data_IF_614154823332
#
_entry.id   IF_614154823332
#
_cell.length_a   1.000
_cell.length_b   1.000
_cell.length_c   1.000
_cell.angle_alpha   90.00
_cell.angle_beta   90.00
_cell.angle_gamma   90.00
#
_symmetry.space_group_name_H-M   'P 1'
#
loop_
_entity.id
_entity.type
_entity.pdbx_description
1 polymer ?
#
# COMPACT_ATOMS: atom_id res chain seq x y z
N UNK A 1 42.72 -45.73 66.20
CA UNK A 1 42.17 -44.90 64.88
C UNK A 1 41.10 -43.63 65.19
N UNK A 2 41.29 -42.47 65.70
CA UNK A 2 40.16 -41.40 65.77
C UNK A 2 39.92 -41.00 64.63
N UNK A 3 39.22 -40.77 64.01
CA UNK A 3 37.69 -39.79 62.96
C UNK A 3 37.54 -38.97 64.36
N UNK A 4 37.70 -37.52 64.05
CA UNK A 4 37.33 -36.43 64.59
C UNK A 4 36.11 -35.90 63.74
N UNK A 5 35.31 -35.66 64.85
CA UNK A 5 34.13 -34.84 64.69
C UNK A 5 33.72 -33.95 63.51
N UNK A 6 33.20 -33.28 63.23
CA UNK A 6 33.34 -32.06 62.19
C UNK A 6 31.74 -31.37 63.12
N UNK A 7 32.28 -30.60 63.86
CA UNK A 7 31.50 -29.48 64.43
C UNK A 7 30.35 -28.82 63.25
N UNK A 8 28.84 -28.40 63.51
CA UNK A 8 28.00 -27.81 62.22
C UNK A 8 28.06 -26.49 62.67
N UNK A 9 28.26 -25.79 61.71
CA UNK A 9 27.98 -24.40 61.87
C UNK A 9 26.85 -24.17 61.17
N UNK A 10 25.87 -23.04 62.40
CA UNK A 10 24.34 -22.63 62.20
C UNK A 10 24.34 -21.63 60.63
N UNK A 11 24.04 -21.70 59.57
CA UNK A 11 23.48 -20.42 58.82
C UNK A 11 22.89 -19.84 59.10
N UNK A 12 23.43 -18.57 59.22
CA UNK A 12 23.01 -16.87 59.62
C UNK A 12 22.01 -16.94 58.21
N UNK A 13 20.82 -16.42 58.30
CA UNK A 13 20.06 -15.99 57.62
C UNK A 13 19.74 -14.24 57.31
N UNK A 14 20.49 -13.98 56.55
CA UNK A 14 20.45 -12.66 56.77
C UNK A 14 18.88 -12.21 55.90
N UNK A 15 18.24 -11.47 56.46
CA UNK A 15 17.21 -11.03 56.29
C UNK A 15 17.53 -9.54 55.67
N UNK A 16 17.77 -9.53 53.92
CA UNK A 16 17.89 -8.31 52.66
C UNK A 16 17.03 -7.52 52.85
N UNK A 17 16.67 -6.27 53.89
CA UNK A 17 15.69 -5.23 54.07
C UNK A 17 16.10 -4.88 52.63
N UNK A 18 15.08 -4.76 51.62
CA UNK A 18 15.27 -4.03 50.33
C UNK A 18 14.69 -2.56 50.97
N UNK A 19 15.50 -1.93 51.06
CA UNK A 19 15.13 -0.10 51.49
C UNK A 19 14.85 0.08 49.79
N UNK A 20 13.33 -0.01 50.11
CA UNK A 20 12.84 0.96 48.55
C UNK A 20 12.99 2.23 48.67
N UNK A 21 14.20 2.82 48.00
CA UNK A 21 13.93 4.38 47.83
C UNK A 21 12.89 4.71 47.09
N UNK A 22 12.60 6.25 47.66
CA UNK A 22 11.10 6.55 46.77
C UNK A 22 11.45 7.02 45.18
N UNK A 23 12.89 7.23 45.07
CA UNK A 23 13.35 7.59 43.92
C UNK A 23 13.16 6.28 42.55
N UNK A 24 13.35 5.25 43.04
CA UNK A 24 13.36 4.03 42.21
C UNK A 24 11.76 3.86 41.76
N UNK A 25 10.99 4.13 42.75
CA UNK A 25 9.68 4.12 41.81
C UNK A 25 9.22 4.91 41.07
N UNK A 26 9.38 5.72 41.09
CA UNK A 26 9.01 6.94 40.01
C UNK A 26 9.99 6.68 38.57
N UNK A 27 10.83 5.74 38.56
CA UNK A 27 11.64 5.16 37.11
C UNK A 27 11.37 4.17 36.48
N UNK A 28 10.79 3.56 37.73
CA UNK A 28 9.79 2.24 36.80
C UNK A 28 8.67 2.64 36.57
N UNK A 29 7.58 3.62 36.82
CA UNK A 29 6.51 4.49 36.72
C UNK A 29 6.45 5.08 34.92
N UNK A 30 7.73 5.55 35.11
CA UNK A 30 8.40 6.76 34.01
C UNK A 30 8.38 5.64 32.78
N UNK A 31 9.33 4.91 32.78
CA UNK A 31 9.43 3.66 32.50
C UNK A 31 8.32 3.07 31.38
N UNK A 32 7.44 2.51 32.30
CA UNK A 32 6.33 2.06 32.15
C UNK A 32 5.13 2.33 30.96
N UNK A 33 5.59 4.23 31.20
CA UNK A 33 4.32 4.95 30.66
C UNK A 33 4.75 5.53 29.24
N UNK A 34 6.77 5.26 28.87
CA UNK A 34 7.03 5.40 27.48
C UNK A 34 7.01 4.03 26.87
N UNK A 35 6.78 2.81 27.59
CA UNK A 35 6.62 1.96 26.99
C UNK A 35 5.02 1.43 25.99
N UNK A 36 4.13 1.94 26.63
CA UNK A 36 2.95 2.16 26.34
C UNK A 36 2.64 3.08 24.93
N UNK A 37 3.05 4.20 25.14
CA UNK A 37 3.41 5.22 23.86
C UNK A 37 3.78 4.49 22.77
N UNK A 38 4.61 3.50 22.37
CA UNK A 38 5.40 3.26 21.83
C UNK A 38 4.60 2.15 20.41
N UNK A 39 3.96 1.33 21.77
CA UNK A 39 2.77 0.33 20.99
C UNK A 39 1.80 0.72 20.08
N UNK A 40 1.71 2.05 20.64
CA UNK A 40 0.17 2.70 19.68
C UNK A 40 0.86 3.04 18.14
N UNK A 41 1.77 2.79 17.35
CA UNK A 41 2.60 3.50 16.30
C UNK A 41 2.56 2.30 15.09
N UNK A 42 2.30 1.09 15.64
CA UNK A 42 2.67 -0.01 14.60
C UNK A 42 1.40 -0.68 14.17
N UNK A 43 -0.12 0.74 13.62
CA UNK A 43 -0.31 -0.03 12.42
C UNK A 43 -0.60 -0.79 11.41
N UNK A 44 -0.43 -2.47 11.23
CA UNK A 44 0.09 -2.88 9.61
C UNK A 44 -0.40 -1.79 8.70
N UNK A 45 -0.03 -1.53 7.64
CA UNK A 45 -0.57 -0.36 6.41
C UNK A 45 -1.34 -1.33 6.09
N UNK A 46 -2.45 -1.37 5.63
CA UNK A 46 -2.86 -2.18 4.72
C UNK A 46 -2.80 -2.09 3.35
N UNK A 47 -2.36 -3.45 2.72
CA UNK A 47 -1.74 -3.42 1.23
C UNK A 47 -2.17 -2.61 0.30
N UNK A 48 -3.85 -2.89 0.60
CA UNK A 48 -4.41 -2.16 -0.58
C UNK A 48 -4.34 -0.10 -0.16
N UNK A 49 -3.98 0.08 0.75
CA UNK A 49 -3.29 1.63 0.81
C UNK A 49 -2.27 2.23 0.30
N UNK A 50 -1.27 0.74 0.42
CA UNK A 50 -0.34 0.81 -0.76
C UNK A 50 -0.22 1.35 -1.83
N UNK A 51 -0.63 0.29 -2.44
CA UNK A 51 -1.40 -0.17 -3.98
C UNK A 51 -2.06 1.45 -4.68
N UNK A 52 -3.14 2.11 -3.92
CA UNK A 52 -3.76 3.10 -3.38
C UNK A 52 -2.67 4.46 -3.57
N UNK A 53 -1.76 4.67 -3.24
CA UNK A 53 -0.60 5.69 -3.33
C UNK A 53 0.14 5.65 -4.26
N UNK A 54 0.57 4.37 -4.71
CA UNK A 54 0.96 4.31 -5.96
C UNK A 54 -0.16 4.52 -7.14
N UNK A 55 -1.25 4.42 -7.37
CA UNK A 55 -2.34 4.48 -8.47
C UNK A 55 -2.31 5.84 -8.42
N UNK A 56 -2.01 6.77 -7.27
CA UNK A 56 -2.20 8.51 -7.24
C UNK A 56 -1.15 8.72 -7.15
N UNK A 57 -0.25 8.51 -6.47
CA UNK A 57 0.62 9.66 -6.30
C UNK A 57 2.16 9.35 -7.24
N UNK A 58 2.52 7.95 -7.55
CA UNK A 58 3.64 7.50 -8.01
C UNK A 58 3.27 7.50 -9.89
N UNK A 59 2.54 6.46 -10.00
CA UNK A 59 2.41 6.14 -11.05
C UNK A 59 1.31 7.24 -12.03
N UNK A 60 0.61 7.29 -11.33
CA UNK A 60 -0.57 8.89 -11.62
C UNK A 60 -1.63 7.96 -12.50
N UNK A 61 -1.53 7.12 -12.14
CA UNK A 61 -2.95 6.53 -13.33
C UNK A 61 -4.14 7.32 -13.05
N UNK A 62 -4.17 7.60 -11.72
CA UNK A 62 -5.59 8.83 -11.59
C UNK A 62 -5.74 9.98 -12.63
N UNK A 63 -4.32 9.98 -13.46
CA UNK A 63 -4.51 11.28 -14.46
C UNK A 63 -5.45 10.77 -15.24
N UNK A 64 -5.44 9.63 -16.28
CA UNK A 64 -6.18 9.54 -17.06
C UNK A 64 -7.35 8.27 -16.61
N UNK A 65 -7.54 7.36 -15.63
CA UNK A 65 -8.31 6.94 -15.23
C UNK A 65 -9.49 7.39 -14.09
N UNK A 66 -8.96 8.58 -13.80
CA UNK A 66 -9.83 9.29 -13.04
C UNK A 66 -9.77 8.62 -11.25
N UNK A 67 -9.80 9.45 -10.68
CA UNK A 67 -9.51 9.40 -9.33
C UNK A 67 -10.26 7.97 -8.44
N UNK A 68 -11.40 7.76 -8.74
CA UNK A 68 -12.35 6.75 -9.08
C UNK A 68 -11.95 5.45 -9.70
N UNK A 69 -11.59 5.58 -10.56
CA UNK A 69 -10.96 4.37 -11.99
C UNK A 69 -11.98 4.68 -12.43
N UNK A 70 -12.83 5.25 -12.69
CA UNK A 70 -14.00 5.05 -13.43
C UNK A 70 -14.06 5.69 -14.99
N UNK A 71 -12.44 5.89 -15.36
CA UNK A 71 -12.43 6.59 -16.43
C UNK A 71 -12.48 7.86 -17.24
N UNK A 72 -12.87 9.02 -15.91
CA UNK A 72 -13.43 10.17 -16.20
C UNK A 72 -12.11 10.50 -16.67
N UNK A 73 -11.16 10.25 -16.39
CA UNK A 73 -9.78 11.43 -15.81
C UNK A 73 -9.38 12.65 -15.33
N UNK A 74 -8.59 13.32 -14.78
CA UNK A 74 -9.02 14.67 -14.37
C UNK A 74 -8.96 15.22 -15.70
N UNK A 75 -9.32 17.18 -15.35
CA UNK A 75 -9.47 18.13 -16.69
C UNK A 75 -8.15 17.97 -17.37
N UNK A 76 -6.88 18.21 -16.97
CA UNK A 76 -5.87 18.23 -17.66
C UNK A 76 -5.58 16.96 -18.77
N UNK A 77 -6.28 15.64 -18.65
CA UNK A 77 -5.96 14.42 -19.31
C UNK A 77 -6.63 14.81 -20.88
N UNK A 78 -5.87 13.87 -21.59
CA UNK A 78 -6.12 14.12 -23.17
C UNK A 78 -7.79 13.16 -23.17
N UNK A 79 -8.65 12.64 -22.79
CA UNK A 79 -9.54 12.13 -22.45
C UNK A 79 -9.47 11.29 -22.06
N UNK A 80 -10.77 10.65 -21.54
CA UNK A 80 -10.81 9.63 -20.58
C UNK A 80 -10.57 7.88 -21.22
N UNK A 81 -9.95 7.21 -20.34
CA UNK A 81 -9.30 5.72 -20.36
C UNK A 81 -10.25 5.01 -19.83
N UNK A 82 -10.36 3.47 -20.07
CA UNK A 82 -11.17 2.16 -19.41
C UNK A 82 -11.80 2.56 -18.07
N UNK A 83 -12.69 2.34 -17.90
CA UNK A 83 -13.19 2.49 -16.65
C UNK A 83 -12.78 1.12 -16.09
N UNK A 84 -12.05 1.26 -15.27
CA UNK A 84 -11.42 0.23 -14.41
C UNK A 84 -12.62 -0.56 -13.51
N UNK A 85 -13.47 0.28 -12.99
CA UNK A 85 -14.25 -0.37 -11.92
C UNK A 85 -15.40 -1.28 -12.42
N UNK A 86 -15.52 -1.25 -13.91
CA UNK A 86 -16.19 -2.94 -15.08
C UNK A 86 -15.31 -3.56 -15.64
N UNK A 87 -14.02 -3.71 -15.06
CA UNK A 87 -12.99 -4.81 -15.96
C UNK A 87 -13.26 -6.03 -15.59
N UNK A 88 -13.22 -6.63 -15.98
CA UNK A 88 -13.02 -8.39 -15.82
C UNK A 88 -11.51 -8.97 -15.62
N UNK A 89 -10.84 -7.84 -15.85
CA UNK A 89 -9.28 -8.68 -16.05
C UNK A 89 -8.94 -9.30 -14.71
N UNK A 90 -8.14 -10.47 -14.54
CA UNK A 90 -7.93 -11.34 -13.93
C UNK A 90 -6.79 -10.05 -13.18
N UNK A 91 -5.82 -10.57 -11.99
CA UNK A 91 -4.78 -10.49 -11.10
C UNK A 91 -3.35 -10.59 -12.31
N UNK A 92 -3.31 -11.70 -12.86
CA UNK A 92 -2.08 -11.71 -13.65
C UNK A 92 -2.40 -10.67 -14.95
N UNK A 93 -3.70 -10.78 -15.07
CA UNK A 93 -3.89 -9.47 -16.74
C UNK A 93 -3.61 -8.40 -16.37
N UNK A 94 -3.72 -7.85 -14.95
CA UNK A 94 -4.16 -6.61 -14.69
C UNK A 94 -2.44 -5.98 -14.44
N UNK A 95 -1.42 -7.14 -14.03
CA UNK A 95 0.10 -6.66 -13.96
C UNK A 95 0.24 -7.10 -15.27
N UNK A 96 0.26 -7.63 -16.84
CA UNK A 96 0.48 -7.49 -17.17
C UNK A 96 0.28 -6.40 -18.42
N UNK A 97 -1.49 -5.90 -18.27
CA UNK A 97 -1.54 -4.45 -18.95
C UNK A 97 -0.62 -3.12 -18.27
N UNK A 98 -0.66 -3.13 -16.45
CA UNK A 98 0.21 -1.93 -16.10
C UNK A 98 1.74 -2.29 -16.53
N UNK A 99 2.62 -3.14 -16.68
CA UNK A 99 3.86 -3.72 -17.16
C UNK A 99 4.05 -2.84 -18.35
N UNK A 100 3.44 -3.57 -19.28
CA UNK A 100 3.24 -3.24 -20.86
C UNK A 100 2.21 -2.33 -21.43
N UNK A 101 1.26 -1.50 -20.83
CA UNK A 101 0.55 -0.77 -21.48
C UNK A 101 -0.04 -1.93 -22.56
N UNK A 102 -0.89 -0.62 -23.16
CA UNK A 102 -1.73 -1.26 -24.16
C UNK A 102 -1.01 -1.00 -25.68
N UNK A 103 -0.96 -1.70 -26.30
CA UNK A 103 -0.80 -1.34 -27.58
C UNK A 103 -1.65 -0.86 -28.52
N UNK A 104 -1.36 0.35 -29.30
CA UNK A 104 -2.47 1.24 -30.13
C UNK A 104 -2.95 1.94 -29.17
N UNK A 105 -2.88 2.31 -28.01
CA UNK A 105 -3.34 3.12 -27.00
C UNK A 105 -2.64 4.26 -26.30
N UNK A 106 -2.93 5.30 -25.40
CA UNK A 106 -2.05 5.62 -25.13
C UNK A 106 -1.68 5.34 -23.69
N UNK A 107 -1.99 4.37 -23.42
CA UNK A 107 -2.19 3.51 -21.76
C UNK A 107 -0.35 3.07 -21.77
N UNK A 108 0.77 4.05 -21.65
CA UNK A 108 1.86 3.64 -21.29
C UNK A 108 1.89 2.30 -20.50
N UNK A 109 3.51 1.94 -21.18
CA UNK A 109 4.04 0.73 -20.31
C UNK A 109 5.14 1.08 -19.02
N UNK A 110 5.15 0.60 -18.06
CA UNK A 110 5.40 1.03 -16.59
C UNK A 110 7.03 -0.09 -16.30
N UNK A 111 7.29 -1.04 -17.26
CA UNK A 111 8.09 -2.14 -17.23
C UNK A 111 9.72 -1.26 -18.30
N UNK A 112 10.79 -1.13 -17.72
CA UNK A 112 11.99 -0.31 -18.14
C UNK A 112 12.06 -1.31 -19.38
N UNK A 113 11.81 -2.52 -19.44
CA UNK A 113 12.15 -3.70 -20.19
C UNK A 113 11.12 -4.43 -21.50
N UNK A 114 9.78 -3.61 -21.22
CA UNK A 114 8.97 -4.03 -22.11
C UNK A 114 9.09 -4.21 -23.38
N UNK A 115 8.65 -4.62 -24.11
CA UNK A 115 9.04 -4.68 -25.50
C UNK A 115 10.23 -5.07 -26.39
N UNK A 116 11.30 -5.21 -24.97
CA UNK A 116 12.89 -5.92 -25.52
C UNK A 116 13.40 -6.68 -25.52
N UNK A 117 12.12 -7.60 -25.13
CA UNK A 117 11.86 -9.40 -25.55
C UNK A 117 10.26 -9.53 -25.79
N UNK A 118 10.08 -10.79 -25.62
CA UNK A 118 8.57 -11.18 -25.82
C UNK A 118 8.11 -11.31 -24.11
N UNK A 119 8.51 -10.72 -23.69
CA UNK A 119 7.75 -10.66 -22.13
C UNK A 119 6.39 -9.68 -22.03
N UNK A 120 6.15 -8.89 -23.17
CA UNK A 120 4.88 -8.14 -23.09
C UNK A 120 3.92 -8.80 -24.34
N UNK A 121 3.11 -9.36 -23.87
CA UNK A 121 1.67 -10.00 -24.74
C UNK A 121 2.91 -10.79 -26.15
N UNK A 122 4.05 -11.75 -25.50
CA UNK A 122 4.78 -12.26 -26.68
C UNK A 122 5.67 -11.51 -27.85
N UNK A 123 5.30 -10.52 -27.90
CA UNK A 123 5.45 -9.26 -29.08
C UNK A 123 7.01 -8.33 -28.99
N UNK A 124 7.80 -8.03 -29.47
CA UNK A 124 8.91 -7.18 -29.28
C UNK A 124 8.07 -5.86 -30.14
N UNK A 125 9.28 -4.85 -29.81
CA UNK A 125 9.46 -3.25 -30.27
C UNK A 125 8.74 -3.29 -31.99
N UNK A 126 10.19 -4.02 -32.42
CA UNK A 126 9.90 -4.42 -33.74
C UNK A 126 8.59 -4.75 -34.49
N UNK A 127 8.24 -5.84 -33.78
CA UNK A 127 6.85 -6.01 -34.62
C UNK A 127 5.55 -5.71 -34.06
N UNK A 128 5.71 -4.60 -32.78
CA UNK A 128 4.15 -3.85 -32.83
C UNK A 128 4.49 -2.47 -33.35
N UNK A 129 5.95 -2.02 -33.89
CA UNK A 129 5.98 -0.73 -34.54
C UNK A 129 5.44 0.56 -34.08
N UNK A 130 4.37 1.55 -35.06
CA UNK A 130 4.23 2.73 -34.00
C UNK A 130 2.85 2.39 -33.18
N UNK A 131 2.82 0.92 -33.25
CA UNK A 131 1.74 0.55 -32.09
C UNK A 131 2.10 0.40 -30.52
N UNK A 132 3.58 0.52 -30.58
CA UNK A 132 4.43 0.38 -29.07
C UNK A 132 3.55 1.27 -28.32
N UNK A 133 3.32 0.99 -27.32
CA UNK A 133 2.89 1.75 -25.63
C UNK A 133 4.02 2.70 -25.34
N UNK A 134 3.64 4.34 -25.22
CA UNK A 134 4.92 4.83 -24.78
C UNK A 134 5.60 4.53 -23.40
N UNK A 135 6.85 4.72 -22.93
CA UNK A 135 7.00 4.64 -21.83
C UNK A 135 6.22 5.93 -20.64
N UNK A 136 6.47 5.39 -20.01
CA UNK A 136 5.37 6.25 -18.21
C UNK A 136 6.65 7.47 -18.46
N UNK A 137 5.60 8.87 -18.40
CA UNK A 137 6.05 10.48 -18.34
C UNK A 137 6.84 10.64 -17.12
N UNK A 138 6.92 9.94 -16.31
CA UNK A 138 8.09 10.42 -15.27
C UNK A 138 8.54 9.13 -14.31
N UNK A 139 8.14 8.08 -14.13
CA UNK A 139 8.78 6.38 -13.32
C UNK A 139 8.25 5.29 -13.88
N UNK A 140 8.70 4.68 -13.56
CA UNK A 140 8.97 3.06 -13.93
C UNK A 140 8.52 2.52 -12.32
N UNK A 141 8.31 1.66 -12.47
CA UNK A 141 7.45 0.53 -11.36
C UNK A 141 8.22 -0.80 -11.21
N UNK A 142 8.58 -0.92 -10.10
CA UNK A 142 8.99 -2.04 -9.69
C UNK A 142 8.05 -3.12 -9.54
N UNK A 143 8.52 -4.59 -10.00
CA UNK A 143 7.19 -5.39 -10.23
C UNK A 143 6.30 -5.26 -8.94
N UNK A 144 7.14 -5.56 -7.73
CA UNK A 144 6.17 -5.50 -6.84
C UNK A 144 5.12 -3.93 -6.45
N UNK A 145 5.18 -3.36 -6.91
CA UNK A 145 4.76 -1.83 -7.16
C UNK A 145 3.48 -2.45 -7.88
N UNK A 146 3.59 -2.64 -9.17
CA UNK A 146 2.42 -3.34 -10.25
C UNK A 146 1.59 -4.04 -9.58
N UNK A 147 2.14 -5.40 -8.64
CA UNK A 147 1.65 -6.36 -8.16
C UNK A 147 0.41 -5.30 -6.62
N UNK A 148 1.03 -4.09 -6.43
CA UNK A 148 -0.18 -4.26 -5.08
C UNK A 148 -0.77 -2.75 -5.94
N UNK A 149 -0.88 -2.29 -6.87
CA UNK A 149 -1.75 -1.61 -7.50
C UNK A 149 -2.56 -2.70 -8.03
N UNK A 150 -2.50 -3.69 -8.72
CA UNK A 150 -3.14 -4.91 -9.17
C UNK A 150 -4.08 -5.24 -8.05
N UNK A 151 -3.25 -5.56 -7.04
CA UNK A 151 -4.43 -6.10 -5.30
C UNK A 151 -5.52 -4.48 -5.34
N UNK A 152 -4.66 -3.54 -5.24
CA UNK A 152 -5.83 -2.31 -4.70
C UNK A 152 -6.92 -2.38 -5.62
N UNK A 153 -6.69 -2.45 -7.09
CA UNK A 153 -7.78 -2.60 -7.95
C UNK A 153 -8.69 -3.46 -7.97
N UNK A 154 -8.32 -4.76 -7.51
CA UNK A 154 -9.29 -6.36 -7.34
C UNK A 154 -10.12 -5.75 -6.18
N UNK A 155 -9.00 -5.59 -4.72
CA UNK A 155 -10.12 -4.49 -3.42
C UNK A 155 -10.93 -4.23 -3.31
N UNK A 156 -10.37 -3.02 -3.77
CA UNK A 156 -11.43 -2.01 -3.70
C UNK A 156 -11.59 -1.11 -4.67
N UNK A 157 -11.24 -1.45 -6.15
CA UNK A 157 -12.13 -0.89 -7.44
C UNK A 157 -13.13 -1.57 -8.48
N UNK A 158 -12.57 -2.77 -8.56
CA UNK A 158 -13.13 -3.37 -9.83
C UNK A 158 -14.94 -4.32 -9.00
N UNK A 159 -15.36 -3.79 -9.78
CA UNK A 159 -17.17 -4.30 -9.34
C UNK A 159 -17.55 -3.37 -8.29
N UNK A 160 -17.12 -2.12 -8.32
CA UNK A 160 -17.79 -1.34 -7.13
C UNK A 160 -18.98 -0.45 -7.87
N UNK A 161 -19.19 -0.66 -9.15
CA UNK A 161 -20.31 0.12 -9.90
C UNK A 161 -20.31 1.64 -9.97
N UNK A 162 -21.03 2.47 -9.69
CA UNK A 162 -20.94 3.68 -9.97
C UNK A 162 -20.10 4.44 -8.82
N UNK A 163 -19.42 5.19 -8.93
CA UNK A 163 -19.23 6.32 -7.82
C UNK A 163 -20.46 7.02 -7.23
N UNK A 164 -20.01 6.96 -6.05
CA UNK A 164 -21.04 7.56 -4.53
C UNK A 164 -20.40 8.31 -3.95
N UNK A 165 -21.23 9.33 -3.64
CA UNK A 165 -20.68 10.43 -2.46
C UNK A 165 -19.90 10.15 -1.50
N UNK A 166 -20.19 9.27 -0.66
CA UNK A 166 -19.11 8.87 0.02
C UNK A 166 -18.27 8.27 -0.43
N UNK A 167 -17.63 7.14 -1.53
CA UNK A 167 -16.65 7.38 -2.04
C UNK A 167 -15.45 8.45 -2.16
N UNK A 168 -17.03 9.35 -3.18
CA UNK A 168 -16.09 10.87 -3.05
C UNK A 168 -15.39 11.28 -1.85
N UNK A 169 -16.29 11.23 -0.58
CA UNK A 169 -16.23 12.42 0.43
C UNK A 169 -14.92 11.78 1.76
N UNK A 170 -15.06 9.91 1.04
CA UNK A 170 -13.68 9.60 1.71
C UNK A 170 -12.32 9.96 0.97
N UNK A 171 -12.59 10.53 -0.40
CA UNK A 171 -11.10 10.49 -1.24
C UNK A 171 -11.20 12.28 -0.59
N UNK A 172 -12.01 13.50 -0.37
CA UNK A 172 -11.69 14.35 -0.68
C UNK A 172 -12.33 15.18 0.48
N UNK A 173 -12.63 14.37 1.28
CA UNK A 173 -12.87 15.10 2.70
C UNK A 173 -14.68 14.99 2.91
N UNK A 174 -15.73 15.08 3.80
CA UNK A 174 -17.03 15.17 4.02
C UNK A 174 -17.35 16.34 3.44
N UNK A 175 -18.64 16.75 2.73
CA UNK A 175 -18.92 17.89 2.62
C UNK A 175 -18.30 18.54 1.30
N UNK A 176 -17.34 17.69 0.60
CA UNK A 176 -16.86 18.50 -0.43
C UNK A 176 -17.35 18.52 -1.64
N UNK A 177 -17.41 19.83 -2.15
CA UNK A 177 -18.47 20.43 -2.82
C UNK A 177 -18.13 19.66 -4.35
N UNK A 178 -16.65 19.19 -4.98
CA UNK A 178 -16.91 18.47 -5.87
C UNK A 178 -17.72 16.85 -5.72
N UNK A 179 -18.10 16.62 -4.73
CA UNK A 179 -18.98 15.36 -4.38
C UNK A 179 -20.20 15.67 -4.61
N UNK A 180 -21.17 16.52 -4.67
CA UNK A 180 -22.40 17.31 -4.74
C UNK A 180 -22.86 16.00 -6.58
N UNK A 181 -22.13 16.44 -7.10
CA UNK A 181 -22.33 15.22 -8.58
C UNK A 181 -22.81 13.81 -8.60
N UNK A 182 -22.52 12.80 -7.52
CA UNK A 182 -22.29 11.77 -7.09
C UNK A 182 -23.43 11.41 -6.43
N UNK A 183 -24.42 10.38 -6.50
CA UNK A 183 -25.77 9.68 -6.22
C UNK A 183 -25.01 9.30 -4.69
N UNK A 184 -25.97 9.28 -3.89
CA UNK A 184 -25.71 8.73 -2.22
C UNK A 184 -25.61 6.71 -2.81
N UNK A 185 -25.13 6.41 -2.03
CA UNK A 185 -25.28 4.95 -2.22
C UNK A 185 -26.11 4.52 -1.67
N UNK A 186 -27.17 3.41 -2.80
CA UNK A 186 -28.59 2.70 -2.49
C UNK A 186 -28.27 1.79 -1.47
#
# INVERSE_FOLDING_TARGET
EHLPIIAAIPAARRTMQIMSHPRDTALIAAAALIATITALSAQPSDPASYGRRLYHDKAQCSYCHGWAADGAGEPQSNGGAANIRQSFLKRDQLIEVIMCGRPGTPMPHYDDLAYTDKRCYGVTEAELGAQRPSPPPSTTLQKREVEAIADYLLAKVIGRGAVTREECEEMFGPGARSCGQYPNKQ
#
